data_IF_288504254974
#
_entry.id   IF_288504254974
#
_cell.length_a   1.000
_cell.length_b   1.000
_cell.length_c   1.000
_cell.angle_alpha   90.00
_cell.angle_beta   90.00
_cell.angle_gamma   90.00
#
_symmetry.space_group_name_H-M   'P 1'
#
loop_
_entity.id
_entity.type
_entity.pdbx_description
1 polymer ?
#
# COMPACT_ATOMS: atom_id res chain seq x y z
N UNK A 1 -14.61 16.51 11.70
CA UNK A 1 -14.60 17.34 11.98
C UNK A 1 -14.58 18.41 10.63
N UNK A 2 -15.92 19.30 10.60
CA UNK A 2 -16.22 19.95 9.27
C UNK A 2 -15.09 21.20 9.53
N UNK A 3 -13.96 21.64 9.17
CA UNK A 3 -13.18 22.73 9.40
C UNK A 3 -12.96 23.67 8.00
N UNK A 4 -14.47 23.80 7.40
CA UNK A 4 -14.52 25.06 6.68
C UNK A 4 -13.23 25.03 5.43
N UNK A 5 -13.40 25.72 4.27
CA UNK A 5 -12.41 25.76 3.53
C UNK A 5 -11.38 26.12 4.05
N UNK A 6 -10.06 25.34 3.46
CA UNK A 6 -8.84 25.62 3.44
C UNK A 6 -7.96 25.01 4.50
N UNK A 7 -7.98 24.51 5.40
CA UNK A 7 -6.78 24.38 6.69
C UNK A 7 -7.01 22.50 6.48
N UNK A 8 -5.68 22.27 6.48
CA UNK A 8 -5.22 21.05 6.79
C UNK A 8 -5.57 20.17 8.29
N UNK A 9 -5.89 19.24 7.92
CA UNK A 9 -5.55 18.46 9.75
C UNK A 9 -4.43 17.35 9.94
N UNK A 10 -3.96 18.32 10.81
CA UNK A 10 -2.58 17.61 11.65
C UNK A 10 -2.98 17.18 12.95
N UNK A 11 -2.87 15.89 13.87
CA UNK A 11 -2.52 15.41 14.86
C UNK A 11 -1.23 14.93 14.77
N UNK A 12 -0.99 15.72 15.80
CA UNK A 12 0.39 15.08 16.28
C UNK A 12 0.51 14.66 17.78
N UNK A 13 0.83 13.25 17.76
CA UNK A 13 1.20 12.94 19.30
C UNK A 13 2.69 12.94 19.86
N UNK A 14 2.90 13.73 20.84
CA UNK A 14 4.60 14.32 21.04
C UNK A 14 3.93 13.62 22.72
N UNK A 15 4.96 12.42 22.59
CA UNK A 15 5.09 11.86 23.95
C UNK A 15 6.18 12.38 24.64
N UNK A 16 7.02 13.03 26.00
CA UNK A 16 7.47 12.97 26.36
C UNK A 16 8.26 11.99 27.39
N UNK A 17 8.24 10.90 27.27
CA UNK A 17 8.33 9.65 28.75
C UNK A 17 8.27 8.30 27.70
N UNK A 18 9.16 7.09 28.23
CA UNK A 18 9.71 6.16 27.13
C UNK A 18 8.29 5.17 26.97
N UNK A 19 6.89 5.80 27.23
CA UNK A 19 6.08 4.84 27.12
C UNK A 19 5.17 5.20 25.45
N UNK A 20 4.72 4.22 24.66
CA UNK A 20 4.32 4.47 23.48
C UNK A 20 3.00 5.08 23.15
N UNK A 21 3.02 6.29 22.48
CA UNK A 21 2.16 7.06 22.70
C UNK A 21 1.14 6.68 21.35
N UNK A 22 -0.22 6.65 21.94
CA UNK A 22 -1.31 5.88 20.77
C UNK A 22 -2.37 6.93 20.26
N UNK A 23 -2.35 6.99 19.10
CA UNK A 23 -3.51 7.78 18.59
C UNK A 23 -4.78 6.75 18.00
N UNK A 24 -6.38 7.04 18.43
CA UNK A 24 -7.16 5.85 17.68
C UNK A 24 -7.78 6.98 16.90
N UNK A 25 -8.49 6.35 15.24
CA UNK A 25 -8.85 7.14 14.35
C UNK A 25 -10.07 6.43 14.27
N UNK A 26 -11.42 7.05 14.79
CA UNK A 26 -12.61 6.58 14.65
C UNK A 26 -13.16 6.78 12.91
N UNK A 27 -12.97 7.73 12.02
CA UNK A 27 -13.29 8.31 11.23
C UNK A 27 -12.59 9.30 10.93
N UNK A 28 -12.17 9.88 9.49
CA UNK A 28 -11.60 11.13 8.85
C UNK A 28 -12.21 11.69 7.74
N UNK A 29 -13.07 12.67 7.53
CA UNK A 29 -13.14 13.08 6.22
C UNK A 29 -13.17 14.42 6.20
N UNK A 30 -12.07 14.92 5.12
CA UNK A 30 -11.90 16.01 4.92
C UNK A 30 -12.27 16.38 3.05
N UNK A 31 -12.93 17.65 3.36
CA UNK A 31 -12.79 18.24 1.91
C UNK A 31 -11.76 18.87 1.28
N UNK A 32 -11.11 18.08 0.58
CA UNK A 32 -9.62 18.57 -0.43
C UNK A 32 -8.03 19.25 0.65
N UNK A 33 -8.53 18.80 2.18
CA UNK A 33 -7.33 19.43 2.70
C UNK A 33 -6.27 17.95 3.10
N UNK A 34 -5.26 18.19 3.71
CA UNK A 34 -4.25 17.13 3.82
C UNK A 34 -4.46 16.91 5.18
N UNK A 35 -4.46 15.07 5.79
CA UNK A 35 -4.60 14.44 6.84
C UNK A 35 -3.22 14.27 6.61
N UNK A 36 -2.53 14.40 8.00
CA UNK A 36 -1.17 14.31 8.69
C UNK A 36 -1.18 13.61 9.75
N UNK A 37 -0.83 12.58 9.79
CA UNK A 37 -1.08 11.64 11.46
C UNK A 37 0.23 11.61 11.99
N UNK A 38 0.58 12.16 13.32
CA UNK A 38 2.41 11.76 13.68
C UNK A 38 2.28 10.95 14.99
N UNK A 39 2.52 9.79 15.85
CA UNK A 39 2.28 8.62 16.35
C UNK A 39 3.18 7.63 16.06
N UNK A 40 3.89 7.27 17.37
CA UNK A 40 4.14 5.95 17.72
C UNK A 40 3.54 4.96 17.22
N UNK A 41 1.79 4.95 17.44
CA UNK A 41 0.81 3.81 16.62
C UNK A 41 -0.08 4.45 16.79
N UNK A 42 -0.46 4.30 15.40
CA UNK A 42 -2.02 4.74 14.90
C UNK A 42 -2.41 3.62 15.32
N UNK A 43 -3.94 3.79 15.58
CA UNK A 43 -4.76 2.30 15.44
C UNK A 43 -6.01 3.25 14.83
N UNK A 44 -5.72 2.72 13.48
CA UNK A 44 -7.49 2.93 12.55
C UNK A 44 -8.70 1.51 12.60
N UNK A 45 -9.92 2.56 13.21
CA UNK A 45 -11.04 2.13 13.77
C UNK A 45 -12.23 2.53 12.82
N UNK A 46 -11.62 3.84 11.91
CA UNK A 46 -12.54 4.32 10.70
C UNK A 46 -12.27 4.48 9.12
N UNK A 47 -12.69 5.16 8.10
CA UNK A 47 -11.91 5.38 7.43
C UNK A 47 -10.93 6.72 7.02
N UNK A 48 -9.97 6.99 6.14
CA UNK A 48 -9.73 8.58 6.29
C UNK A 48 -9.77 8.31 4.94
N UNK A 49 -10.78 9.40 4.60
CA UNK A 49 -10.72 10.35 3.40
C UNK A 49 -10.58 11.71 2.97
N UNK A 50 -9.93 11.85 2.52
CA UNK A 50 -10.07 13.71 1.48
C UNK A 50 -10.40 13.33 0.07
N UNK A 51 -11.59 13.53 -0.41
CA UNK A 51 -12.48 13.38 -1.47
C UNK A 51 -12.22 14.34 -2.20
N UNK A 52 -12.11 14.90 -3.13
CA UNK A 52 -12.36 16.18 -4.26
C UNK A 52 -13.98 16.56 -3.74
N UNK A 53 -14.22 17.72 -4.10
CA UNK A 53 -15.24 17.93 -3.73
C UNK A 53 -16.30 17.85 -5.18
N UNK A 54 -17.33 17.10 -5.11
CA UNK A 54 -17.54 16.54 -6.58
C UNK A 54 -18.10 18.12 -7.70
N UNK A 55 -17.35 19.08 -7.10
CA UNK A 55 -18.40 20.63 -7.77
C UNK A 55 -19.32 20.94 -7.75
N UNK A 56 -19.47 21.54 -6.44
CA UNK A 56 -21.26 22.64 -6.17
C UNK A 56 -20.67 23.72 -7.01
N UNK A 57 -19.50 24.14 -7.00
CA UNK A 57 -19.31 25.42 -7.79
C UNK A 57 -18.46 25.09 -9.18
N UNK A 58 -19.41 25.11 -9.74
CA UNK A 58 -19.23 25.19 -11.48
C UNK A 58 -18.24 26.58 -11.62
N UNK A 59 -17.27 25.88 -11.93
CA UNK A 59 -16.31 27.44 -11.94
C UNK A 59 -15.52 27.49 -11.38
N UNK A 60 -14.88 27.05 -10.15
CA UNK A 60 -13.69 26.99 -9.61
C UNK A 60 -12.92 25.96 -9.76
N UNK A 61 -11.55 26.23 -10.75
CA UNK A 61 -10.42 25.83 -11.69
C UNK A 61 -9.06 25.87 -10.22
N UNK A 62 -9.42 26.25 -8.99
CA UNK A 62 -8.55 26.41 -8.30
C UNK A 62 -8.46 25.33 -7.05
N UNK A 63 -9.40 24.03 -6.69
CA UNK A 63 -10.29 23.03 -5.92
C UNK A 63 -9.30 22.09 -6.01
N UNK A 64 -8.64 21.88 -7.86
CA UNK A 64 -7.83 20.99 -8.20
C UNK A 64 -6.87 20.29 -7.10
N UNK A 65 -6.69 21.14 -5.68
CA UNK A 65 -5.48 20.89 -5.07
C UNK A 65 -5.68 19.15 -4.02
N UNK A 66 -4.54 18.17 -4.74
CA UNK A 66 -4.60 16.55 -4.24
C UNK A 66 -4.47 16.72 -2.96
N UNK A 67 -5.65 16.60 -2.35
CA UNK A 67 -5.52 16.16 -0.86
C UNK A 67 -4.72 15.03 -0.40
N UNK A 68 -3.69 14.59 0.58
CA UNK A 68 -2.83 13.67 0.63
C UNK A 68 -2.95 13.35 2.25
N UNK A 69 -2.71 12.02 2.38
CA UNK A 69 -3.06 11.13 3.73
C UNK A 69 -1.57 10.90 4.01
N UNK A 70 -0.51 11.42 4.95
CA UNK A 70 0.58 10.96 5.47
C UNK A 70 0.07 10.21 6.88
N UNK A 71 0.80 9.08 7.40
CA UNK A 71 0.34 8.39 8.48
C UNK A 71 2.05 8.09 8.81
N UNK A 72 2.49 8.82 9.45
CA UNK A 72 3.90 8.80 10.29
C UNK A 72 3.53 8.27 11.49
N UNK A 73 3.90 6.93 11.82
CA UNK A 73 4.32 5.97 12.81
C UNK A 73 3.29 3.99 12.39
N UNK A 74 3.50 3.65 12.95
CA UNK A 74 3.42 2.12 13.10
C UNK A 74 1.78 2.45 13.21
N UNK A 75 0.87 2.12 11.71
CA UNK A 75 -0.78 1.75 11.44
C UNK A 75 -0.71 0.04 11.96
N UNK A 76 -1.76 0.61 13.15
CA UNK A 76 -2.65 -1.04 13.46
C UNK A 76 -4.07 -0.86 12.65
N UNK A 77 -4.64 -1.71 12.11
CA UNK A 77 -6.33 -2.11 11.55
C UNK A 77 -6.48 -2.79 12.61
N UNK A 78 -7.70 -1.87 13.48
CA UNK A 78 -8.67 -2.26 14.49
C UNK A 78 -10.00 -2.01 13.96
N UNK A 79 -10.95 -3.32 14.06
CA UNK A 79 -12.45 -3.17 13.63
C UNK A 79 -12.24 -3.72 12.37
N UNK A 80 -13.40 -3.01 11.42
CA UNK A 80 -13.73 -3.90 9.79
C UNK A 80 -11.81 -3.50 8.74
N UNK A 81 -12.25 -3.99 8.12
CA UNK A 81 -11.25 -3.40 6.65
C UNK A 81 -11.55 -1.94 6.72
N UNK A 82 -9.85 -1.30 6.31
CA UNK A 82 -10.11 0.16 6.09
C UNK A 82 -10.25 0.67 4.99
N UNK A 83 -10.65 1.89 4.65
CA UNK A 83 -10.64 2.22 3.01
C UNK A 83 -9.79 3.31 3.81
N UNK A 84 -8.69 4.17 2.75
CA UNK A 84 -8.08 5.05 2.40
C UNK A 84 -8.10 5.82 1.47
N UNK A 85 -8.95 6.84 0.80
CA UNK A 85 -8.83 7.77 -0.65
C UNK A 85 -8.74 8.55 -0.17
N UNK A 86 -7.83 9.58 -1.34
CA UNK A 86 -7.44 10.60 -1.57
C UNK A 86 -7.61 11.67 -2.09
N UNK A 87 -8.36 11.31 -3.57
CA UNK A 87 -8.93 12.09 -4.27
C UNK A 87 -7.74 12.96 -5.56
N UNK A 88 -6.99 12.02 -5.60
CA UNK A 88 -5.64 12.20 -6.48
C UNK A 88 -4.27 12.84 -5.42
N UNK A 89 -4.26 13.14 -4.38
CA UNK A 89 -3.38 13.26 -3.53
C UNK A 89 -2.39 12.15 -2.92
N UNK A 90 -1.44 12.39 -2.86
CA UNK A 90 -0.57 10.99 -2.08
C UNK A 90 -1.07 10.40 -0.68
N UNK A 91 -0.85 8.94 -0.76
CA UNK A 91 -1.29 8.41 0.34
C UNK A 91 0.42 7.55 0.93
N UNK A 92 0.98 8.11 2.03
CA UNK A 92 2.05 7.14 2.83
C UNK A 92 2.02 6.41 4.15
N UNK A 93 2.48 5.57 4.06
CA UNK A 93 2.76 4.71 5.00
C UNK A 93 4.30 4.68 5.71
N UNK A 94 4.59 5.84 6.17
CA UNK A 94 6.50 5.75 6.79
C UNK A 94 7.08 5.28 7.77
N UNK A 95 6.03 4.16 8.10
CA UNK A 95 6.33 2.86 8.93
C UNK A 95 5.38 1.35 8.70
N UNK A 96 5.51 0.42 9.98
CA UNK A 96 4.90 -0.35 9.41
C UNK A 96 2.94 -0.37 9.51
N UNK A 97 2.29 -1.21 8.95
CA UNK A 97 1.20 -1.78 8.31
C UNK A 97 0.39 -3.05 8.81
N UNK A 98 -0.11 -3.40 9.96
CA UNK A 98 -0.62 -4.32 10.71
C UNK A 98 -2.03 -4.51 10.96
N UNK A 99 -2.59 -5.55 10.86
CA UNK A 99 -3.77 -5.83 11.66
C UNK A 99 -3.83 -6.15 12.99
N UNK A 100 -4.78 -5.64 13.99
CA UNK A 100 -5.03 -5.81 15.04
C UNK A 100 -4.55 -7.69 15.12
N UNK A 101 -4.37 -8.22 16.61
CA UNK A 101 -4.04 -9.20 16.45
C UNK A 101 -5.44 -10.22 16.68
N UNK A 102 -4.91 -11.44 15.62
CA UNK A 102 -5.85 -12.37 15.24
C UNK A 102 -7.00 -11.70 14.43
N UNK A 103 -6.97 -10.42 13.94
CA UNK A 103 -8.10 -10.37 13.50
C UNK A 103 -8.04 -10.03 11.91
N UNK A 104 -7.20 -10.33 11.44
CA UNK A 104 -7.08 -10.48 9.91
C UNK A 104 -7.67 -9.05 9.12
N UNK A 105 -7.61 -8.02 9.55
CA UNK A 105 -8.57 -7.29 9.18
C UNK A 105 -7.44 -6.33 7.48
N UNK A 106 -8.56 -6.19 6.69
CA UNK A 106 -7.92 -5.81 5.14
C UNK A 106 -7.24 -4.21 5.27
N UNK A 107 -7.02 -3.87 4.26
CA UNK A 107 -7.04 -2.90 3.59
C UNK A 107 -6.58 -2.40 2.39
N UNK A 108 -7.84 -1.74 1.92
CA UNK A 108 -8.31 -0.77 0.86
C UNK A 108 -7.76 0.43 0.23
N UNK A 109 -6.53 0.94 -0.45
CA UNK A 109 -6.50 2.16 -0.80
C UNK A 109 -6.77 2.70 -2.22
N UNK A 110 -7.15 3.66 -2.53
CA UNK A 110 -7.27 4.43 -3.33
C UNK A 110 -6.77 6.00 -3.64
N UNK A 111 -6.04 5.88 -4.16
CA UNK A 111 -5.32 7.68 -4.66
C UNK A 111 -5.15 7.83 -5.68
N UNK A 112 -6.58 8.01 -6.28
CA UNK A 112 -6.76 8.48 -7.98
C UNK A 112 -5.08 8.11 -8.19
N UNK A 113 -5.42 9.38 -9.21
CA UNK A 113 -3.88 9.89 -9.40
C UNK A 113 -2.05 9.66 -8.92
N UNK A 114 -2.81 10.09 -7.33
CA UNK A 114 -1.56 10.46 -6.49
C UNK A 114 -1.02 9.02 -5.89
N UNK A 115 0.30 9.30 -5.58
CA UNK A 115 1.20 8.18 -5.55
C UNK A 115 0.97 7.29 -4.46
N UNK A 116 1.24 5.93 -3.82
CA UNK A 116 1.27 5.33 -2.72
C UNK A 116 2.45 4.75 -2.49
N UNK A 117 2.72 4.91 -1.22
CA UNK A 117 4.26 4.29 -0.37
C UNK A 117 3.64 3.74 0.44
N UNK A 118 4.67 2.63 0.68
CA UNK A 118 4.75 1.84 1.73
C UNK A 118 6.33 2.05 2.59
N UNK A 119 6.74 2.08 3.12
CA UNK A 119 8.04 2.32 3.39
C UNK A 119 8.31 1.37 4.91
N UNK A 120 7.32 0.61 5.25
CA UNK A 120 7.55 -0.09 6.46
C UNK A 120 6.89 -1.49 6.10
N UNK A 121 7.38 -2.77 6.70
CA UNK A 121 6.46 -4.14 6.66
C UNK A 121 5.48 -4.14 6.80
N UNK A 122 4.78 -5.04 6.85
CA UNK A 122 3.66 -5.28 5.95
C UNK A 122 2.78 -6.91 7.08
N UNK A 123 2.04 -6.36 7.71
CA UNK A 123 1.45 -7.53 8.20
C UNK A 123 2.44 -8.73 9.16
N UNK A 124 3.51 -8.26 9.29
CA UNK A 124 4.49 -8.67 10.18
C UNK A 124 4.14 -9.12 11.39
N UNK A 125 3.95 -10.03 12.11
CA UNK A 125 3.79 -10.45 13.84
C UNK A 125 4.99 -9.41 14.37
N UNK A 126 4.20 -8.22 15.37
CA UNK A 126 5.59 -7.73 16.48
C UNK A 126 5.11 -8.50 17.73
N UNK A 127 6.06 -8.01 18.55
CA UNK A 127 6.33 -8.53 19.58
C UNK A 127 4.96 -8.18 20.70
N UNK A 128 3.71 -8.04 20.72
CA UNK A 128 2.68 -7.69 21.53
C UNK A 128 2.06 -7.80 20.28
N UNK A 129 1.26 -8.71 19.42
CA UNK A 129 0.55 -9.22 19.09
C UNK A 129 -0.47 -8.73 17.81
N UNK A 130 -0.09 -7.70 16.94
CA UNK A 130 -0.30 -6.28 15.88
C UNK A 130 0.39 -8.29 14.80
N UNK A 131 -1.30 -8.36 13.59
CA UNK A 131 -1.08 -9.36 13.14
C UNK A 131 -1.12 -9.11 11.42
N UNK A 132 -1.01 -10.77 10.86
CA UNK A 132 -1.24 -10.44 9.31
C UNK A 132 -2.31 -9.52 9.31
N UNK A 133 -2.50 -8.87 7.68
CA UNK A 133 -3.31 -8.66 7.04
C UNK A 133 -4.67 -9.53 6.55
N UNK A 134 -5.56 -8.83 6.36
CA UNK A 134 -6.50 -9.87 5.34
C UNK A 134 -6.03 -9.25 3.90
N UNK A 135 -7.21 -8.84 2.84
CA UNK A 135 -6.77 -8.31 1.76
C UNK A 135 -6.07 -7.44 2.08
N UNK A 136 -4.97 -7.14 1.24
CA UNK A 136 -4.48 -5.49 0.74
C UNK A 136 -4.92 -5.37 -0.63
N UNK A 137 -4.98 -4.10 -0.69
CA UNK A 137 -5.95 -3.57 -2.09
C UNK A 137 -5.44 -2.25 -2.80
N UNK A 138 -4.32 -1.99 -2.97
CA UNK A 138 -4.39 -0.81 -3.80
C UNK A 138 -4.84 -0.31 -5.21
N UNK A 139 -4.79 0.91 -5.45
CA UNK A 139 -5.80 1.12 -6.62
C UNK A 139 -6.17 0.08 -7.99
N UNK A 140 -6.70 -1.04 -7.34
CA UNK A 140 -7.14 -1.96 -8.29
C UNK A 140 -8.51 -1.62 -9.19
N UNK A 141 -8.81 -0.56 -8.90
CA UNK A 141 -10.56 -0.12 -9.75
C UNK A 141 -9.54 0.41 -10.66
N UNK A 142 -10.34 0.22 -11.83
CA UNK A 142 -10.34 0.92 -13.05
C UNK A 142 -10.41 2.64 -13.13
N UNK A 143 -9.07 3.54 -13.58
CA UNK A 143 -9.38 4.73 -13.61
C UNK A 143 -7.68 5.31 -13.42
N UNK A 144 -7.53 6.41 -13.66
CA UNK A 144 -6.37 6.72 -13.46
C UNK A 144 -5.42 6.49 -11.91
N UNK A 145 -4.57 6.35 -12.47
CA UNK A 145 -4.00 5.53 -10.75
C UNK A 145 -2.25 5.95 -11.14
N UNK A 146 -1.89 6.42 -9.62
CA UNK A 146 -0.43 7.19 -9.81
C UNK A 146 0.61 5.98 -9.96
N UNK A 147 1.97 6.27 -9.54
CA UNK A 147 2.98 5.38 -8.90
C UNK A 147 2.77 4.72 -7.62
N UNK A 148 2.85 3.61 -7.83
CA UNK A 148 2.57 2.37 -6.57
C UNK A 148 4.57 1.50 -6.14
N UNK A 149 4.60 2.75 -4.35
CA UNK A 149 6.18 2.01 -3.99
C UNK A 149 5.90 1.40 -2.70
N UNK A 150 6.56 0.10 -3.15
CA UNK A 150 7.12 -0.31 -1.87
C UNK A 150 8.73 -0.23 -1.13
N UNK A 151 8.74 0.22 -0.83
CA UNK A 151 10.02 0.81 -0.24
C UNK A 151 10.71 -0.28 0.13
N UNK A 152 12.19 -0.11 0.45
CA UNK A 152 13.21 -1.18 0.88
C UNK A 152 12.49 -2.01 2.21
N UNK A 153 12.01 -1.39 3.08
CA UNK A 153 11.56 -2.19 4.59
C UNK A 153 10.12 -2.45 4.08
N UNK A 154 9.62 -2.58 2.97
CA UNK A 154 8.24 -3.07 2.68
C UNK A 154 8.14 -4.52 2.18
N UNK A 155 8.12 -5.27 2.98
CA UNK A 155 8.35 -6.71 2.85
C UNK A 155 7.03 -6.82 3.62
N UNK A 156 6.55 -7.99 2.62
CA UNK A 156 4.92 -8.37 3.29
C UNK A 156 4.90 -9.59 3.63
N UNK A 157 5.39 -9.91 4.85
CA UNK A 157 5.40 -11.36 5.85
C UNK A 157 6.60 -11.45 5.93
N UNK A 158 7.09 -12.24 6.05
CA UNK A 158 8.30 -12.94 6.32
C UNK A 158 8.85 -14.16 5.20
N UNK A 159 9.94 -14.74 5.42
CA UNK A 159 10.23 -16.05 4.38
C UNK A 159 9.46 -17.37 4.90
N UNK A 160 9.07 -17.33 6.30
CA UNK A 160 8.43 -18.27 6.94
C UNK A 160 6.71 -18.06 7.46
N UNK A 161 6.42 -16.81 7.06
CA UNK A 161 4.80 -16.09 7.88
C UNK A 161 4.35 -15.46 6.88
N UNK A 162 3.43 -15.73 5.83
CA UNK A 162 2.28 -14.50 5.25
C UNK A 162 1.90 -13.33 5.89
N UNK A 163 2.02 -12.44 5.49
CA UNK A 163 1.81 -11.19 5.85
C UNK A 163 0.47 -10.12 5.18
N UNK A 164 -0.21 -10.85 4.52
CA UNK A 164 -1.56 -10.66 3.69
C UNK A 164 -2.06 -12.61 3.62
N UNK A 165 -3.23 -12.58 3.50
CA UNK A 165 -4.28 -13.14 3.19
C UNK A 165 -4.32 -13.13 1.53
N UNK A 166 -4.74 -11.75 1.09
CA UNK A 166 -4.10 -11.42 -0.40
C UNK A 166 -3.51 -10.49 -0.77
N UNK A 167 -3.04 -9.69 -1.93
CA UNK A 167 -2.52 -8.75 -2.39
C UNK A 167 -3.08 -8.36 -3.64
N UNK A 168 -3.68 -7.30 -4.03
CA UNK A 168 -4.07 -6.81 -5.22
C UNK A 168 -3.69 -5.08 -5.04
N UNK A 169 -2.82 -5.31 -6.44
CA UNK A 169 -1.71 -3.96 -6.21
C UNK A 169 -1.58 -3.59 -8.18
N UNK A 170 -2.73 -2.06 -7.95
CA UNK A 170 -2.51 -1.49 -9.21
C UNK A 170 -3.63 -1.91 -10.55
N UNK A 171 -3.41 -1.18 -11.38
CA UNK A 171 -4.48 -1.99 -12.31
C UNK A 171 -3.87 -1.37 -14.21
N UNK A 172 -4.80 -1.48 -15.15
CA UNK A 172 -3.90 -1.31 -15.69
C UNK A 172 -3.50 0.28 -16.53
N UNK A 173 -3.88 1.28 -15.46
CA UNK A 173 -3.57 2.68 -15.81
C UNK A 173 -2.29 2.89 -14.45
N UNK A 174 -2.03 2.00 -13.76
CA UNK A 174 -0.92 2.35 -13.05
C UNK A 174 0.36 2.26 -13.89
N UNK A 175 0.88 3.80 -13.41
CA UNK A 175 2.35 4.03 -14.03
C UNK A 175 3.08 3.56 -14.08
N UNK A 176 3.87 3.11 -12.83
CA UNK A 176 4.46 2.86 -12.23
C UNK A 176 4.49 1.41 -11.04
N UNK A 177 4.84 0.16 -10.51
CA UNK A 177 4.94 -0.24 -9.37
C UNK A 177 6.29 -0.54 -9.16
N UNK A 178 6.83 0.51 -8.40
CA UNK A 178 8.18 -0.02 -7.35
C UNK A 178 8.14 -0.72 -6.20
N UNK A 179 9.04 -2.20 -6.37
CA UNK A 179 8.70 -3.48 -5.66
C UNK A 179 10.21 -3.62 -5.05
N UNK A 180 10.78 -2.78 -3.42
CA UNK A 180 11.89 -2.69 -3.53
C UNK A 180 12.44 -3.45 -2.24
N UNK A 181 11.24 -4.30 -1.92
CA UNK A 181 11.25 -5.23 -0.60
C UNK A 181 11.79 -6.39 -0.71
N UNK A 182 11.85 -7.20 0.18
CA UNK A 182 12.50 -8.97 -0.45
C UNK A 182 11.50 -9.89 -0.18
N UNK A 183 10.81 -9.79 0.97
CA UNK A 183 9.98 -10.82 1.36
C UNK A 183 8.27 -10.25 0.07
N UNK A 184 7.65 -10.91 -0.04
CA UNK A 184 6.54 -11.15 -0.59
C UNK A 184 5.39 -12.44 -0.58
N UNK A 185 4.89 -12.62 1.04
CA UNK A 185 4.55 -13.62 1.21
C UNK A 185 3.06 -13.80 2.18
N UNK A 186 2.07 -14.19 0.97
CA UNK A 186 1.00 -14.24 1.25
C UNK A 186 0.17 -15.94 1.44
N UNK A 187 -1.05 -15.98 1.99
CA UNK A 187 -1.66 -17.13 2.21
C UNK A 187 -2.93 -17.96 0.97
N UNK A 188 -3.12 -16.86 0.61
CA UNK A 188 -4.02 -16.58 -1.06
C UNK A 188 -3.24 -15.83 -2.49
N UNK A 189 -3.77 -15.42 -3.16
CA UNK A 189 -3.27 -14.90 -4.10
C UNK A 189 -2.64 -13.18 -4.26
N UNK A 190 -1.60 -13.32 -5.31
CA UNK A 190 -0.89 -11.95 -5.28
C UNK A 190 -1.06 -11.43 -6.93
N UNK A 191 -1.42 -10.43 -7.10
CA UNK A 191 -1.94 -9.84 -8.14
C UNK A 191 -1.00 -8.49 -8.59
N UNK A 192 -0.28 -7.96 -9.31
CA UNK A 192 0.41 -7.25 -9.38
C UNK A 192 0.28 -6.27 -11.04
N UNK A 193 -0.60 -5.18 -11.13
CA UNK A 193 -0.72 -4.82 -12.37
C UNK A 193 0.29 -3.38 -12.79
N UNK A 194 0.70 -2.98 -13.60
CA UNK A 194 1.23 -1.61 -14.18
C UNK A 194 1.71 -1.52 -15.37
N UNK A 195 1.83 -0.35 -15.88
CA UNK A 195 2.51 -0.42 -17.27
C UNK A 195 3.76 -0.56 -16.94
N UNK A 196 4.70 -0.39 -15.78
CA UNK A 196 5.59 -0.79 -15.83
C UNK A 196 6.10 -1.48 -14.54
N UNK A 197 6.73 -2.50 -14.01
CA UNK A 197 7.48 -2.91 -12.99
C UNK A 197 8.48 -2.84 -12.53
N UNK A 198 8.83 -2.43 -11.67
CA UNK A 198 10.49 -2.10 -11.31
C UNK A 198 10.33 -3.45 -9.96
N UNK A 199 11.64 -4.16 -10.19
CA UNK A 199 11.88 -5.04 -8.89
C UNK A 199 13.23 -5.22 -8.63
N UNK A 200 13.83 -4.25 -7.73
CA UNK A 200 15.31 -3.85 -6.89
C UNK A 200 15.20 -4.42 -5.39
N UNK A 201 14.56 -5.09 -5.11
CA UNK A 201 15.20 -5.78 -3.54
C UNK A 201 16.02 -6.78 -3.59
N UNK A 202 17.12 -6.98 -2.53
CA UNK A 202 17.83 -7.80 -2.71
C UNK A 202 17.29 -9.69 -2.57
N UNK A 203 17.26 -10.05 -4.28
CA UNK A 203 16.34 -11.47 -4.18
C UNK A 203 14.89 -11.36 -3.63
N UNK A 204 14.32 -10.62 -4.19
CA UNK A 204 12.88 -10.98 -3.76
C UNK A 204 12.20 -12.05 -4.23
N UNK A 205 11.70 -12.71 -2.90
CA UNK A 205 10.59 -13.96 -3.21
C UNK A 205 9.31 -13.50 -2.93
N UNK A 206 8.05 -13.93 -4.02
CA UNK A 206 7.03 -14.12 -3.98
C UNK A 206 6.75 -15.16 -3.61
N UNK A 207 5.68 -15.69 -2.55
CA UNK A 207 5.18 -16.37 -2.38
C UNK A 207 3.72 -16.71 -1.62
N UNK A 208 3.20 -17.64 -2.44
CA UNK A 208 1.22 -17.33 -1.69
C UNK A 208 1.55 -19.34 -2.04
N UNK A 209 0.92 -19.39 -0.36
CA UNK A 209 1.06 -20.63 0.14
C UNK A 209 0.01 -21.20 0.49
N UNK A 210 -0.92 -21.06 0.10
CA UNK A 210 -2.69 -22.14 0.16
C UNK A 210 -2.68 -22.93 -1.38
N UNK A 211 -2.73 -24.21 -1.72
CA UNK A 211 -2.99 -24.64 -2.61
C UNK A 211 -4.08 -23.78 -3.53
N UNK A 212 -3.79 -24.00 -5.03
CA UNK A 212 -4.53 -23.37 -5.93
C UNK A 212 -4.27 -21.58 -5.59
N UNK A 213 -3.82 -20.98 -5.16
CA UNK A 213 -3.16 -19.71 -4.72
C UNK A 213 -2.23 -19.15 -6.42
N UNK A 214 -2.80 -17.58 -6.78
CA UNK A 214 -1.95 -17.69 -8.40
C UNK A 214 -1.10 -16.61 -7.63
N UNK A 215 -0.13 -16.68 -8.38
CA UNK A 215 0.83 -15.10 -8.27
C UNK A 215 0.85 -14.51 -9.58
N UNK A 216 0.55 -13.54 -10.32
CA UNK A 216 0.21 -13.02 -11.23
C UNK A 216 0.76 -11.70 -11.60
N UNK A 217 2.15 -11.42 -12.51
CA UNK A 217 2.20 -10.01 -13.33
C UNK A 217 1.75 -9.84 -14.09
N UNK A 218 0.52 -8.76 -14.62
CA UNK A 218 -0.16 -8.51 -15.42
C UNK A 218 0.77 -7.20 -15.71
N UNK A 219 0.27 -6.87 -16.95
CA UNK A 219 0.83 -5.90 -18.21
C UNK A 219 -0.42 -5.17 -18.26
N UNK A 220 -0.49 -4.11 -17.86
CA UNK A 220 -1.27 -2.69 -18.08
C UNK A 220 -1.22 -2.25 -20.02
N UNK A 221 -0.11 -1.61 -20.33
CA UNK A 221 -0.17 -1.15 -21.66
C UNK A 221 1.36 -1.52 -22.32
N UNK A 222 1.71 -2.74 -22.18
CA UNK A 222 3.13 -3.55 -23.27
C UNK A 222 3.91 -3.02 -22.71
N UNK A 223 4.34 -3.05 -21.02
CA UNK A 223 5.39 -2.63 -20.55
C UNK A 223 6.16 -3.98 -19.87
N UNK A 224 7.12 -3.75 -19.37
CA UNK A 224 8.33 -4.34 -18.76
C UNK A 224 8.36 -5.03 -17.11
N UNK A 225 8.62 -5.91 -16.66
CA UNK A 225 9.45 -6.08 -15.40
C UNK A 225 11.06 -6.00 -15.98
N UNK A 226 11.10 -4.76 -15.10
CA UNK A 226 12.79 -4.16 -14.98
C UNK A 226 13.62 -5.02 -13.63
N UNK A 227 14.21 -6.12 -13.70
CA UNK A 227 15.10 -6.32 -12.56
C UNK A 227 16.41 -5.29 -12.17
N UNK A 228 16.35 -5.23 -11.20
CA UNK A 228 17.88 -4.40 -10.61
C UNK A 228 18.82 -5.53 -11.10
N UNK A 229 19.73 -4.59 -11.10
CA UNK A 229 21.31 -5.67 -11.35
C UNK A 229 21.64 -6.19 -9.91
N UNK A 230 21.84 -7.49 -9.82
CA UNK A 230 22.21 -8.69 -9.23
C UNK A 230 20.72 -9.05 -8.47
N UNK A 231 19.50 -8.85 -8.71
CA UNK A 231 18.28 -9.24 -8.06
C UNK A 231 17.80 -10.88 -8.54
N UNK A 232 18.02 -11.21 -7.69
CA UNK A 232 17.65 -13.41 -8.26
C UNK A 232 15.73 -13.27 -8.05
N UNK A 233 14.91 -13.00 -8.75
CA UNK A 233 13.84 -13.35 -8.49
C UNK A 233 12.78 -14.16 -8.19
N UNK A 234 12.82 -14.80 -6.88
CA UNK A 234 11.90 -16.19 -6.94
C UNK A 234 10.68 -15.86 -6.88
N UNK A 235 9.67 -16.61 -7.25
CA UNK A 235 8.37 -16.57 -7.42
C UNK A 235 7.87 -18.21 -7.75
N UNK A 236 6.97 -18.01 -6.37
CA UNK A 236 6.84 -19.53 -5.72
C UNK A 236 5.06 -19.91 -5.31
N UNK A 237 4.34 -20.74 -5.76
CA UNK A 237 3.24 -21.34 -5.32
C UNK A 237 3.01 -22.73 -5.23
N UNK A 238 2.45 -23.59 -3.94
CA UNK A 238 2.17 -24.98 -3.67
C UNK A 238 1.54 -25.62 -4.64
N UNK A 239 0.39 -25.20 -5.50
CA UNK A 239 -0.09 -25.80 -6.64
C UNK A 239 -1.06 -25.15 -7.51
N UNK A 240 -0.47 -23.85 -7.36
CA UNK A 240 -1.30 -22.49 -8.19
C UNK A 240 -0.55 -22.21 -9.62
N UNK A 241 -1.14 -21.27 -10.00
CA UNK A 241 -0.50 -20.53 -11.26
C UNK A 241 0.43 -19.83 -11.51
N UNK A 242 1.63 -19.39 -11.90
CA UNK A 242 2.41 -18.53 -12.00
C UNK A 242 2.35 -18.03 -13.16
N UNK A 243 1.40 -16.43 -13.41
CA UNK A 243 1.48 -15.82 -14.38
C UNK A 243 2.40 -14.67 -15.16
N UNK A 244 3.18 -14.36 -15.55
CA UNK A 244 3.99 -13.33 -16.07
C UNK A 244 3.70 -12.99 -17.69
N UNK A 245 2.82 -12.28 -17.77
CA UNK A 245 2.11 -11.43 -19.09
C UNK A 245 3.53 -10.71 -19.15
N UNK A 246 4.29 -9.51 -18.83
CA UNK A 246 5.44 -8.83 -19.34
C UNK A 246 6.67 -9.96 -19.33
N UNK A 247 7.46 -8.72 -19.97
CA UNK A 247 8.68 -9.04 -20.49
C UNK A 247 9.51 -8.78 -19.46
N UNK A 248 10.56 -10.06 -18.71
CA UNK A 248 11.37 -9.71 -17.68
C UNK A 248 12.82 -9.30 -18.13
N UNK A 249 13.47 -7.79 -17.97
CA UNK A 249 14.22 -7.48 -18.56
C UNK A 249 15.71 -7.19 -17.29
N UNK A 250 16.95 -7.33 -17.43
CA UNK A 250 17.58 -6.81 -16.51
C UNK A 250 17.82 -5.41 -17.03
N UNK A 251 18.41 -4.40 -15.82
CA UNK A 251 19.04 -2.89 -15.89
C UNK A 251 20.40 -2.95 -16.83
N UNK A 252 21.59 -4.09 -16.88
CA UNK A 252 22.27 -3.97 -17.59
C UNK A 252 22.23 -4.65 -18.97
N UNK A 253 23.27 -4.42 -19.82
CA UNK A 253 23.33 -4.51 -21.57
C UNK A 253 24.12 -6.10 -21.07
N UNK A 254 23.56 -6.87 -21.20
CA UNK A 254 23.87 -8.37 -21.21
C UNK A 254 23.28 -9.19 -20.07
N UNK A 255 22.76 -9.04 -19.21
CA UNK A 255 21.54 -9.41 -18.60
C UNK A 255 20.28 -10.26 -19.43
N UNK A 256 20.21 -11.59 -19.07
CA UNK A 256 20.00 -12.54 -20.30
C UNK A 256 18.99 -13.42 -19.21
#
# INVERSE_FOLDING_TARGET
>A
VDNGVGEDITIQIVQSGGGGGEVTIAAVSTDMNDVVITAPTINLQGDITTELDPGTDAGDTSDDDAASIDLNGAVVIDGATRTRTSGNGTIDFSSTVNSKAGEGRGLTIVSGSGAVGFNGAIGTATTGGAGTLGALTVNSADGNSGNITFGTSADIGTATAAGASSITVGNGDTVTLAINGAEYFTTGNQEYEANNITISGTNPDFHASADTSHIKFIDGAAGDIVLADAANLTVQTNNGLIDIEPQIKGTAEGDK
#
